data_IF_998632032924
#
_entry.id   IF_998632032924
#
_cell.length_a   1.000
_cell.length_b   1.000
_cell.length_c   1.000
_cell.angle_alpha   90.00
_cell.angle_beta   90.00
_cell.angle_gamma   90.00
#
_symmetry.space_group_name_H-M   'P 1'
#
loop_
_entity.id
_entity.type
_entity.pdbx_description
1 polymer ?
#
# COMPACT_ATOMS: atom_id res chain seq x y z
N UNK A 1 4.70 4.70 -18.95
CA UNK A 1 3.81 4.03 -18.37
C UNK A 1 4.31 3.97 -16.98
N UNK A 2 2.97 3.97 -15.70
CA UNK A 2 3.13 3.70 -14.52
C UNK A 2 2.41 2.66 -14.06
N UNK A 3 2.60 2.05 -12.75
CA UNK A 3 1.99 1.13 -12.35
C UNK A 3 2.40 0.91 -10.98
N UNK A 4 1.29 0.78 -10.31
CA UNK A 4 0.70 0.88 -8.68
C UNK A 4 0.10 -0.35 -7.98
N UNK A 5 0.53 -0.84 -7.33
CA UNK A 5 1.82 -0.86 -6.86
C UNK A 5 2.51 -1.46 -7.60
N UNK A 6 4.14 -1.55 -7.66
CA UNK A 6 5.23 -2.03 -8.20
C UNK A 6 5.33 -3.44 -7.45
N UNK A 7 4.85 -3.63 -6.17
CA UNK A 7 5.16 -4.97 -5.25
C UNK A 7 3.79 -5.38 -4.88
N UNK A 8 3.38 -6.22 -5.57
CA UNK A 8 1.94 -7.25 -5.17
C UNK A 8 1.74 -8.46 -4.17
N UNK A 9 1.09 -8.72 -4.16
CA UNK A 9 0.43 -10.26 -3.26
C UNK A 9 -0.62 -10.58 -4.39
N UNK A 10 -0.96 -12.18 -3.59
CA UNK A 10 -1.95 -13.15 -4.65
C UNK A 10 -3.27 -12.70 -3.86
N UNK A 11 -4.09 -12.72 -4.80
CA UNK A 11 -5.13 -11.74 -4.24
C UNK A 11 -5.85 -10.32 -4.14
N UNK A 12 -4.59 -9.78 -4.80
CA UNK A 12 -4.80 -8.27 -4.89
C UNK A 12 -4.88 -7.80 -6.30
N UNK A 13 -4.67 -6.36 -6.08
CA UNK A 13 -5.05 -5.83 -7.41
C UNK A 13 -3.81 -5.01 -8.15
N UNK A 14 -3.16 -4.66 -9.20
CA UNK A 14 -2.23 -3.84 -9.90
C UNK A 14 -3.43 -2.64 -10.89
N UNK A 15 -2.67 -1.63 -10.59
CA UNK A 15 -3.40 -0.54 -11.83
C UNK A 15 -2.31 -0.52 -12.57
N UNK A 16 -2.13 -0.59 -13.86
CA UNK A 16 -1.87 -0.13 -14.79
C UNK A 16 -1.82 1.50 -15.68
N UNK A 17 -1.25 2.63 -15.54
CA UNK A 17 -1.62 3.39 -16.25
C UNK A 17 -0.62 3.78 -17.46
N UNK A 18 -1.46 3.96 -18.54
CA UNK A 18 -0.81 3.74 -20.00
C UNK A 18 -0.96 5.36 -20.52
N UNK A 19 0.12 5.84 -20.92
CA UNK A 19 -0.21 7.40 -21.29
C UNK A 19 0.15 7.08 -23.13
N UNK A 20 -0.36 7.52 -23.59
CA UNK A 20 -0.77 7.54 -25.90
C UNK A 20 -0.22 8.78 -26.04
N UNK A 21 1.22 9.08 -26.51
CA UNK A 21 1.02 10.75 -26.48
C UNK A 21 1.16 10.73 -27.79
N UNK A 22 -0.31 11.54 -28.61
CA UNK A 22 -0.28 11.38 -29.60
C UNK A 22 0.26 13.30 -30.62
N UNK A 23 1.39 13.40 -30.39
CA UNK A 23 2.11 13.86 -30.78
C UNK A 23 2.74 13.30 -31.64
N UNK A 24 3.15 12.32 -31.35
CA UNK A 24 4.23 11.61 -32.52
C UNK A 24 3.49 11.14 -33.28
N UNK A 25 2.26 11.10 -33.99
CA UNK A 25 1.48 10.63 -35.16
C UNK A 25 1.11 11.61 -36.20
N UNK A 26 1.86 11.04 -37.40
CA UNK A 26 2.01 12.15 -38.72
C UNK A 26 0.43 11.53 -38.89
N UNK A 27 0.03 12.84 -39.67
CA UNK A 27 -1.05 12.79 -40.55
C UNK A 27 -2.01 11.57 -41.54
N UNK A 28 -1.19 10.47 -41.19
CA UNK A 28 -1.78 9.46 -41.72
C UNK A 28 -2.32 8.20 -40.99
N UNK A 29 -2.36 8.20 -39.48
CA UNK A 29 -2.57 7.17 -38.78
C UNK A 29 -3.51 7.49 -37.78
N UNK A 30 -4.90 7.62 -37.95
CA UNK A 30 -5.75 7.85 -37.16
C UNK A 30 -6.04 6.73 -35.67
N UNK A 31 -5.91 5.85 -36.41
CA UNK A 31 -6.21 4.41 -35.54
C UNK A 31 -5.46 3.26 -35.35
N UNK A 32 -3.94 4.06 -34.83
CA UNK A 32 -2.83 2.70 -34.21
C UNK A 32 -3.95 1.72 -33.65
N UNK A 33 -2.63 0.88 -34.05
CA UNK A 33 -3.14 -0.68 -33.26
C UNK A 33 -2.42 -0.98 -31.63
N UNK A 34 -2.93 -1.35 -30.86
CA UNK A 34 -2.18 -0.89 -29.29
C UNK A 34 -2.79 -2.58 -28.78
N UNK A 35 -1.72 -2.84 -28.02
CA UNK A 35 -1.11 -4.22 -27.36
C UNK A 35 -0.84 -3.78 -26.10
N UNK A 36 -1.36 -3.81 -24.89
CA UNK A 36 -1.75 -3.66 -23.71
C UNK A 36 -1.80 -5.17 -23.02
N UNK A 37 -0.78 -5.90 -22.41
CA UNK A 37 -0.76 -7.40 -21.94
C UNK A 37 0.17 -7.43 -20.44
N UNK A 38 -0.14 -8.54 -20.02
CA UNK A 38 0.96 -9.15 -18.41
C UNK A 38 0.80 -10.28 -19.21
N UNK A 39 3.00 -10.56 -18.99
CA UNK A 39 3.71 -11.51 -18.66
C UNK A 39 3.95 -12.04 -17.69
N UNK A 40 3.41 -13.07 -17.28
CA UNK A 40 3.95 -13.59 -15.90
C UNK A 40 5.31 -14.31 -15.67
N UNK A 41 6.07 -14.67 -14.74
CA UNK A 41 6.88 -15.70 -14.91
C UNK A 41 6.99 -16.48 -15.68
N UNK A 42 6.39 -17.54 -15.87
CA UNK A 42 6.04 -18.72 -16.66
C UNK A 42 6.25 -18.55 -18.05
N UNK A 43 6.16 -17.43 -18.68
CA UNK A 43 5.97 -16.72 -20.12
C UNK A 43 4.50 -16.31 -20.39
N UNK A 44 3.55 -17.01 -19.80
CA UNK A 44 2.29 -17.15 -20.05
C UNK A 44 1.63 -15.47 -20.02
N UNK A 45 0.70 -15.20 -21.40
CA UNK A 45 0.48 -13.58 -21.71
C UNK A 45 -0.90 -13.74 -21.44
N UNK A 46 -1.18 -12.53 -20.30
CA UNK A 46 -2.64 -11.90 -20.18
C UNK A 46 -3.20 -10.44 -21.21
N UNK A 47 -3.74 -10.86 -22.65
CA UNK A 47 -4.46 -9.46 -22.87
C UNK A 47 -4.84 -8.57 -22.24
N UNK A 48 -4.99 -7.46 -21.70
CA UNK A 48 -6.08 -6.34 -21.16
C UNK A 48 -6.08 -5.66 -22.38
N UNK A 49 -5.91 -5.20 -23.03
CA UNK A 49 -6.48 -4.40 -24.07
C UNK A 49 -5.69 -5.17 -25.48
N UNK A 50 -6.82 -5.32 -27.01
CA UNK A 50 -5.82 -5.41 -27.75
C UNK A 50 -6.81 -4.98 -29.14
N UNK A 51 -6.84 -3.48 -29.46
CA UNK A 51 -7.61 -2.87 -30.13
C UNK A 51 -7.28 -1.85 -31.18
N UNK A 52 -8.00 -1.15 -31.95
CA UNK A 52 -7.60 0.58 -32.35
C UNK A 52 -7.62 1.25 -31.39
N UNK A 53 -7.23 2.17 -31.02
CA UNK A 53 -7.08 3.51 -30.32
C UNK A 53 -7.50 4.93 -31.40
N UNK A 54 -7.88 5.60 -31.46
CA UNK A 54 -8.57 6.33 -31.75
C UNK A 54 -6.88 7.69 -31.01
N UNK A 55 -6.13 8.02 -32.47
CA UNK A 55 -4.79 8.49 -32.14
C UNK A 55 -5.35 9.60 -33.13
N UNK A 56 -5.65 10.98 -32.16
CA UNK A 56 -5.90 12.09 -33.18
C UNK A 56 -4.70 13.34 -32.98
N UNK A 57 -3.77 13.42 -33.90
CA UNK A 57 -3.27 14.43 -34.06
C UNK A 57 -2.98 15.90 -32.89
N UNK A 58 -2.53 16.56 -32.52
CA UNK A 58 -2.51 18.23 -32.39
C UNK A 58 -2.74 18.40 -33.37
N UNK A 59 -3.79 19.26 -33.59
CA UNK A 59 -4.01 20.88 -34.35
C UNK A 59 -2.93 21.35 -34.95
N UNK A 60 -2.25 21.38 -35.77
CA UNK A 60 -1.22 21.73 -36.50
C UNK A 60 -1.69 23.26 -36.01
N UNK A 61 -0.38 24.19 -35.48
CA UNK A 61 0.12 25.23 -34.67
C UNK A 61 -0.38 25.98 -35.41
N UNK A 62 -1.20 26.80 -35.86
CA UNK A 62 -1.44 27.73 -36.74
C UNK A 62 -0.46 28.98 -36.52
N UNK A 63 0.49 29.67 -36.75
CA UNK A 63 1.55 30.22 -36.39
C UNK A 63 0.67 31.83 -36.15
N UNK A 64 1.20 31.83 -34.92
CA UNK A 64 -0.02 32.85 -34.14
C UNK A 64 0.53 34.07 -34.40
N UNK A 65 -0.88 34.39 -35.84
CA UNK A 65 -0.86 36.02 -35.56
C UNK A 65 -1.57 36.59 -34.50
N UNK A 66 -1.11 37.02 -33.50
CA UNK A 66 -1.41 38.05 -32.57
C UNK A 66 -2.64 37.79 -31.71
N UNK A 67 -3.05 37.09 -30.58
CA UNK A 67 -3.73 36.77 -30.00
C UNK A 67 -2.61 37.47 -28.37
N UNK A 68 -3.34 38.96 -27.95
CA UNK A 68 -2.48 39.27 -27.19
C UNK A 68 -2.86 38.92 -25.40
N UNK A 69 -3.49 37.82 -25.46
CA UNK A 69 -3.88 37.00 -23.87
C UNK A 69 -3.44 35.64 -23.89
N UNK A 70 -2.59 35.18 -22.61
CA UNK A 70 -2.86 33.86 -22.45
C UNK A 70 -3.92 32.98 -22.23
N UNK A 71 -4.20 31.91 -23.43
CA UNK A 71 -5.79 31.77 -23.32
C UNK A 71 -5.29 30.41 -22.87
N UNK A 72 -6.14 30.48 -21.60
CA UNK A 72 -6.24 29.32 -20.70
C UNK A 72 -6.40 27.87 -20.87
N UNK A 73 -5.27 27.47 -21.41
CA UNK A 73 -5.94 25.89 -21.89
C UNK A 73 -6.77 25.28 -20.45
N UNK A 74 -7.87 24.73 -20.55
CA UNK A 74 -8.22 23.85 -19.80
C UNK A 74 -7.53 23.01 -19.91
N UNK A 75 -7.34 22.29 -18.79
CA UNK A 75 -6.92 20.70 -18.40
C UNK A 75 -7.99 19.85 -18.43
N UNK A 76 -7.76 19.23 -19.43
CA UNK A 76 -9.12 17.74 -19.43
C UNK A 76 -9.24 17.24 -18.38
N UNK A 77 -10.57 17.02 -18.10
CA UNK A 77 -10.92 16.45 -16.40
C UNK A 77 -10.33 15.51 -16.15
N UNK A 78 -9.73 14.74 -16.76
CA UNK A 78 -9.28 13.19 -15.99
C UNK A 78 -7.49 13.29 -16.09
N UNK A 79 -6.92 13.88 -15.65
CA UNK A 79 -5.49 14.10 -15.04
C UNK A 79 -5.48 13.72 -13.63
N UNK A 80 -4.90 12.27 -13.35
CA UNK A 80 -4.73 11.97 -11.86
C UNK A 80 -4.07 12.97 -11.14
N UNK A 81 -4.89 13.46 -9.90
CA UNK A 81 -4.64 13.93 -9.13
C UNK A 81 -3.21 13.48 -8.25
N UNK A 82 -3.24 11.85 -8.61
CA UNK A 82 -2.20 11.26 -7.61
C UNK A 82 -0.68 10.98 -8.85
N UNK A 83 -0.99 11.16 -10.11
CA UNK A 83 0.66 11.46 -11.01
C UNK A 83 0.79 12.93 -10.70
N UNK A 84 0.08 13.85 -10.61
CA UNK A 84 0.17 15.26 -10.35
C UNK A 84 0.84 15.69 -9.22
N UNK A 85 -0.01 14.91 -8.02
CA UNK A 85 1.27 15.14 -6.45
C UNK A 85 2.30 13.91 -6.53
N UNK A 86 2.90 13.34 -7.39
CA UNK A 86 4.03 12.50 -7.32
C UNK A 86 4.69 13.47 -7.87
N UNK A 87 4.61 14.16 -9.19
CA UNK A 87 5.56 15.05 -10.08
C UNK A 87 5.64 16.64 -8.94
N UNK A 88 4.81 16.64 -8.59
CA UNK A 88 4.64 18.20 -7.75
C UNK A 88 5.53 18.08 -6.08
N UNK A 89 5.84 16.86 -5.64
CA UNK A 89 6.03 16.70 -4.54
C UNK A 89 7.20 16.85 -4.31
N UNK A 90 7.89 17.14 -5.58
CA UNK A 90 9.45 17.93 -5.22
C UNK A 90 10.00 19.37 -5.95
N UNK A 91 11.12 19.71 -5.60
CA UNK A 91 11.32 21.01 -6.80
C UNK A 91 12.14 20.70 -7.87
N UNK A 92 10.64 21.38 -8.78
CA UNK A 92 11.20 21.17 -10.51
C UNK A 92 11.15 22.31 -10.73
N UNK A 93 12.26 22.56 -11.84
CA UNK A 93 12.07 24.09 -12.82
C UNK A 93 10.71 23.91 -13.52
N UNK A 94 10.00 25.54 -13.73
CA UNK A 94 9.31 25.80 -14.33
C UNK A 94 9.21 25.51 -15.48
N UNK A 95 10.32 25.14 -15.97
CA UNK A 95 10.09 24.59 -17.82
C UNK A 95 9.83 22.82 -17.60
N UNK A 96 10.53 22.45 -16.68
CA UNK A 96 10.07 20.96 -16.57
C UNK A 96 8.74 20.61 -15.95
N UNK A 97 8.46 21.48 -15.62
CA UNK A 97 6.69 21.95 -14.96
C UNK A 97 5.91 21.72 -16.14
N UNK A 98 5.78 22.56 -16.88
CA UNK A 98 5.27 23.30 -18.21
C UNK A 98 5.53 21.76 -19.41
N UNK A 99 6.79 21.35 -19.40
CA UNK A 99 6.88 20.31 -20.33
C UNK A 99 6.20 19.11 -20.05
N UNK A 100 5.84 18.37 -18.14
CA UNK A 100 5.45 17.77 -17.79
C UNK A 100 3.86 18.03 -18.22
N UNK A 101 3.68 19.10 -17.81
CA UNK A 101 1.50 19.08 -17.89
C UNK A 101 1.36 19.46 -19.80
N UNK A 102 2.02 19.94 -20.52
CA UNK A 102 1.95 19.80 -21.86
C UNK A 102 1.89 18.34 -22.47
N UNK A 103 2.80 17.79 -21.68
CA UNK A 103 2.44 15.90 -22.06
C UNK A 103 1.41 15.41 -21.71
N UNK A 104 1.29 15.67 -20.64
CA UNK A 104 -0.42 15.24 -19.79
C UNK A 104 -1.48 15.68 -20.53
N UNK A 105 -1.75 17.08 -21.26
CA UNK A 105 -2.55 17.75 -22.02
C UNK A 105 -2.79 17.15 -23.61
N UNK A 106 -1.58 16.87 -24.11
CA UNK A 106 -1.50 15.81 -25.06
C UNK A 106 -1.51 14.29 -25.31
N UNK A 107 -1.48 13.86 -23.86
CA UNK A 107 -1.46 12.19 -23.94
C UNK A 107 -2.97 11.97 -23.81
N UNK A 108 -3.59 10.83 -24.52
CA UNK A 108 -4.69 9.85 -23.68
C UNK A 108 -3.76 8.66 -22.72
N UNK A 109 -4.77 8.77 -21.96
CA UNK A 109 -4.48 8.34 -20.52
C UNK A 109 -5.81 7.27 -20.09
N UNK A 110 -4.82 6.05 -20.04
CA UNK A 110 -5.93 4.62 -20.24
C UNK A 110 -5.51 3.68 -18.59
N UNK A 111 -6.20 3.26 -18.24
CA UNK A 111 -6.10 2.83 -16.92
C UNK A 111 -6.79 1.17 -16.85
N UNK A 112 -5.51 0.58 -16.97
CA UNK A 112 -6.00 -1.02 -16.99
C UNK A 112 -6.01 -1.69 -15.21
N UNK A 113 -7.21 -2.45 -14.93
CA UNK A 113 -6.74 -3.64 -13.60
C UNK A 113 -6.18 -4.96 -14.15
N UNK A 114 -5.51 -5.34 -12.93
CA UNK A 114 -4.97 -6.70 -13.46
C UNK A 114 -5.10 -6.97 -12.17
N UNK A 115 -5.93 -8.31 -12.26
CA UNK A 115 -6.57 -8.76 -11.02
C UNK A 115 -5.74 -10.16 -10.62
N UNK A 116 -4.79 -10.01 -9.98
CA UNK A 116 -3.50 -11.39 -9.37
C UNK A 116 -4.55 -12.45 -8.80
N UNK A 117 -4.26 -13.35 -10.07
CA UNK A 117 -4.81 -15.08 -9.28
C UNK A 117 -4.76 -14.75 -7.62
N UNK A 118 -4.92 -15.58 -7.11
CA UNK A 118 -4.74 -16.23 -5.66
C UNK A 118 -3.58 -17.27 -5.52
N UNK A 119 -3.45 -18.46 -7.11
CA UNK A 119 -2.33 -19.37 -7.20
C UNK A 119 -1.69 -18.38 -8.08
N UNK A 120 -1.25 -17.48 -8.31
CA UNK A 120 -0.79 -16.80 -9.88
C UNK A 120 1.03 -16.97 -9.23
N UNK A 121 1.77 -17.04 -10.33
CA UNK A 121 3.05 -17.38 -10.16
C UNK A 121 3.63 -16.28 -9.69
N UNK A 122 5.09 -16.57 -8.21
CA UNK A 122 5.60 -15.44 -7.94
C UNK A 122 6.93 -15.08 -9.00
N UNK A 123 6.66 -13.99 -8.58
CA UNK A 123 7.88 -13.08 -8.96
C UNK A 123 7.35 -11.99 -10.29
N UNK A 124 9.05 -11.83 -11.22
CA UNK A 124 8.68 -10.33 -12.15
C UNK A 124 7.89 -10.54 -13.12
N UNK A 125 6.86 -9.83 -13.30
CA UNK A 125 5.56 -9.60 -14.20
C UNK A 125 5.99 -8.71 -14.93
N UNK A 126 5.76 -8.97 -16.46
CA UNK A 126 6.47 -8.07 -17.42
C UNK A 126 5.48 -7.43 -17.98
N UNK A 127 5.71 -5.74 -18.39
CA UNK A 127 3.78 -5.42 -19.14
C UNK A 127 4.73 -5.53 -20.73
N UNK A 128 3.89 -6.03 -21.42
CA UNK A 128 3.48 -6.28 -22.81
C UNK A 128 2.91 -4.36 -23.16
N UNK A 129 3.50 -3.41 -23.85
CA UNK A 129 3.18 -2.26 -24.37
C UNK A 129 3.66 -2.00 -25.83
N UNK A 130 2.91 -2.13 -26.65
CA UNK A 130 2.95 -2.15 -28.21
C UNK A 130 2.21 -1.14 -29.05
N UNK A 131 2.57 -0.44 -29.65
CA UNK A 131 1.94 0.38 -30.49
C UNK A 131 2.76 -0.01 -31.89
N UNK A 132 1.33 -0.45 -33.06
CA UNK A 132 1.18 -0.53 -34.49
C UNK A 132 0.87 0.34 -35.32
N UNK A 133 1.70 0.68 -35.86
CA UNK A 133 1.76 1.58 -37.13
C UNK A 133 2.86 1.27 -38.09
N UNK A 134 1.98 1.13 -39.26
CA UNK A 134 2.98 1.24 -40.70
C UNK A 134 3.57 -0.20 -40.62
N UNK A 135 3.22 -1.48 -39.70
CA UNK A 135 4.08 -2.57 -39.94
C UNK A 135 5.06 -2.19 -38.56
N UNK A 136 5.12 -1.22 -38.36
CA UNK A 136 6.49 -0.64 -37.51
C UNK A 136 5.49 -0.95 -35.86
N UNK A 137 6.60 -1.98 -35.05
CA UNK A 137 6.46 -1.59 -33.51
C UNK A 137 6.88 -0.75 -32.98
N UNK A 138 6.28 -0.66 -32.26
CA UNK A 138 6.97 0.94 -31.02
C UNK A 138 6.77 0.41 -29.28
N UNK A 139 7.51 0.61 -28.98
CA UNK A 139 7.67 -0.22 -27.57
C UNK A 139 7.59 0.92 -26.59
N UNK A 140 6.80 1.29 -25.42
CA UNK A 140 7.12 1.97 -24.41
C UNK A 140 8.46 2.31 -24.16
N UNK A 141 8.56 4.23 -23.55
CA UNK A 141 9.70 4.50 -23.46
C UNK A 141 10.13 4.09 -22.23
N UNK A 142 9.65 3.53 -21.67
CA UNK A 142 9.78 3.12 -19.89
C UNK A 142 9.83 1.80 -19.96
N UNK A 143 9.94 1.06 -21.22
CA UNK A 143 10.41 -0.15 -21.52
C UNK A 143 10.90 -1.10 -19.87
N UNK A 144 12.20 -0.61 -19.55
CA UNK A 144 13.27 -1.28 -18.90
C UNK A 144 12.70 -1.17 -17.29
N UNK A 145 11.83 -0.41 -16.87
CA UNK A 145 10.70 -0.22 -15.93
C UNK A 145 8.73 -0.94 -16.15
N UNK A 146 8.60 -1.16 -17.11
CA UNK A 146 7.50 -1.89 -17.58
C UNK A 146 7.43 -3.07 -16.72
N UNK A 147 7.67 -3.40 -15.36
CA UNK A 147 7.07 -4.82 -14.94
C UNK A 147 6.84 -4.29 -13.53
N UNK A 148 6.11 -5.38 -12.48
CA UNK A 148 5.72 -5.29 -11.09
C UNK A 148 6.29 -6.90 -10.79
N UNK A 149 6.80 -6.65 -9.46
CA UNK A 149 6.84 -7.87 -8.70
C UNK A 149 4.86 -8.84 -7.83
N UNK A 150 5.48 -10.16 -7.90
CA UNK A 150 4.34 -10.61 -6.97
C UNK A 150 4.91 -11.06 -6.01
N UNK A 151 4.83 -11.05 -4.65
CA UNK A 151 5.59 -11.63 -4.44
C UNK A 151 4.75 -12.42 -2.54
N UNK A 152 5.73 -12.96 -1.99
CA UNK A 152 5.21 -13.72 -0.71
C UNK A 152 6.46 -13.97 0.43
N UNK A 153 6.08 -13.34 1.47
CA UNK A 153 6.83 -13.31 2.86
C UNK A 153 5.92 -14.61 3.70
N UNK A 154 6.37 -15.29 4.27
CA UNK A 154 6.25 -16.11 5.68
C UNK A 154 7.05 -16.45 6.47
N UNK A 155 5.89 -16.39 8.23
CA UNK A 155 7.03 -16.72 8.97
C UNK A 155 6.67 -18.03 9.36
N UNK A 156 7.54 -18.84 9.32
CA UNK A 156 7.36 -20.34 9.48
C UNK A 156 7.78 -21.12 10.64
N UNK A 157 8.47 -20.22 11.54
CA UNK A 157 8.42 -20.57 12.68
C UNK A 157 8.87 -19.46 13.89
N UNK A 158 8.14 -19.11 14.91
CA UNK A 158 8.90 -18.33 16.01
C UNK A 158 9.40 -19.29 17.32
N UNK A 159 10.10 -18.92 18.26
CA UNK A 159 11.16 -20.19 19.08
C UNK A 159 12.01 -19.00 19.97
N UNK A 160 12.38 -20.34 20.70
CA UNK A 160 13.28 -19.76 21.64
C UNK A 160 14.84 -20.19 21.92
N UNK A 161 15.34 -20.05 21.59
CA UNK A 161 17.06 -20.30 21.97
C UNK A 161 17.95 -19.58 23.07
N UNK A 162 17.71 -20.36 24.03
CA UNK A 162 18.19 -20.14 25.61
C UNK A 162 17.08 -18.63 25.86
N UNK A 163 17.97 -17.40 26.36
CA UNK A 163 17.20 -16.30 26.51
C UNK A 163 16.17 -15.71 25.21
N UNK A 164 16.85 -15.71 24.28
CA UNK A 164 16.87 -15.29 22.92
C UNK A 164 15.76 -15.56 22.50
N UNK A 165 14.65 -14.67 21.72
CA UNK A 165 13.70 -15.21 20.81
C UNK A 165 14.16 -14.61 19.20
N UNK A 166 13.44 -15.51 18.75
CA UNK A 166 13.96 -15.16 16.96
C UNK A 166 12.69 -15.66 16.44
N UNK A 167 12.57 -15.34 14.93
CA UNK A 167 11.44 -15.89 14.05
C UNK A 167 12.23 -16.83 12.89
N UNK A 168 11.68 -17.10 11.88
CA UNK A 168 12.26 -17.96 10.94
C UNK A 168 11.10 -17.43 9.56
N UNK A 169 11.53 -16.53 9.01
CA UNK A 169 11.41 -15.75 7.98
C UNK A 169 11.29 -16.31 6.84
N UNK A 170 10.35 -16.35 5.59
CA UNK A 170 10.72 -16.81 4.59
C UNK A 170 10.11 -15.94 3.34
N UNK A 171 10.97 -15.93 2.22
CA UNK A 171 11.39 -15.47 1.01
C UNK A 171 11.00 -16.41 -0.10
N UNK A 172 9.77 -16.70 -0.68
CA UNK A 172 9.00 -17.26 -1.40
C UNK A 172 9.17 -17.08 -3.35
N UNK A 173 9.38 -15.76 -3.11
CA UNK A 173 9.31 -15.38 -4.44
C UNK A 173 11.33 -15.56 -4.77
N UNK A 174 10.90 -15.57 -6.60
CA UNK A 174 12.31 -16.10 -7.10
C UNK A 174 13.65 -14.23 -7.17
N UNK A 175 12.98 -13.39 -6.35
CA UNK A 175 13.70 -11.57 -6.38
C UNK A 175 13.95 -11.63 -5.09
N UNK A 176 14.76 -10.61 -5.13
CA UNK A 176 15.06 -9.81 -3.31
C UNK A 176 13.55 -9.36 -2.91
N UNK A 177 13.32 -9.50 -1.69
CA UNK A 177 12.17 -8.55 -1.13
C UNK A 177 12.43 -7.70 -0.01
N UNK A 178 12.41 -6.81 0.22
CA UNK A 178 12.51 -5.71 1.05
C UNK A 178 11.69 -5.60 2.01
N UNK A 179 12.31 -5.86 3.35
CA UNK A 179 11.12 -5.97 4.62
C UNK A 179 12.01 -5.36 5.70
N UNK A 180 10.63 -5.26 6.39
CA UNK A 180 11.26 -4.44 7.65
C UNK A 180 10.73 -5.11 8.83
N UNK A 181 11.51 -5.45 9.63
CA UNK A 181 11.16 -5.68 11.01
C UNK A 181 10.89 -4.67 11.87
N UNK A 182 9.63 -4.80 12.86
CA UNK A 182 9.85 -3.30 13.98
C UNK A 182 9.23 -4.70 14.81
N UNK A 183 9.97 -4.00 16.17
CA UNK A 183 9.52 -3.98 17.63
C UNK A 183 9.69 -3.40 17.88
N UNK A 184 8.39 -3.71 18.96
CA UNK A 184 7.24 -2.59 19.87
C UNK A 184 7.32 -3.24 21.02
N UNK A 185 7.87 -2.00 22.15
CA UNK A 185 7.64 -1.59 23.33
C UNK A 185 7.04 -0.93 24.54
N UNK A 186 6.20 -1.52 25.08
CA UNK A 186 5.45 -0.24 25.53
C UNK A 186 6.62 0.76 26.76
N UNK A 187 6.04 1.85 27.18
CA UNK A 187 6.89 2.65 27.52
C UNK A 187 5.55 3.47 28.56
N UNK A 188 6.53 4.38 29.03
CA UNK A 188 6.06 5.20 30.61
C UNK A 188 5.22 6.08 29.52
N UNK A 189 3.94 6.74 30.69
CA UNK A 189 3.09 7.23 30.38
C UNK A 189 1.64 6.58 29.22
N UNK A 190 1.73 5.46 28.45
CA UNK A 190 1.37 5.03 27.33
C UNK A 190 1.63 5.22 26.05
N UNK A 191 3.43 6.05 25.87
CA UNK A 191 4.02 5.61 25.18
C UNK A 191 4.66 4.81 24.09
N UNK A 192 4.87 4.70 23.03
CA UNK A 192 5.63 2.93 22.34
C UNK A 192 7.01 3.27 22.06
N UNK A 193 7.81 2.61 22.77
CA UNK A 193 8.93 2.42 21.79
C UNK A 193 8.92 1.48 20.22
N UNK A 194 9.38 2.04 19.44
CA UNK A 194 9.81 1.39 17.97
C UNK A 194 11.52 0.94 17.82
N UNK A 195 11.46 -0.15 17.44
CA UNK A 195 13.03 -0.82 16.96
C UNK A 195 11.97 -0.75 15.47
N UNK A 196 13.24 0.02 14.19
CA UNK A 196 13.29 -0.25 13.03
C UNK A 196 14.21 -0.86 12.69
N UNK A 197 14.40 -2.01 11.78
CA UNK A 197 15.55 -3.16 11.00
C UNK A 197 15.04 -3.31 9.74
N UNK A 198 15.00 -2.32 8.81
CA UNK A 198 15.05 -2.42 7.29
C UNK A 198 16.46 -3.10 6.71
N UNK A 199 15.62 -4.49 6.08
CA UNK A 199 17.12 -5.35 5.18
C UNK A 199 15.89 -5.97 3.98
N UNK A 200 16.79 -6.26 3.51
CA UNK A 200 16.87 -7.49 1.76
C UNK A 200 16.50 -9.00 2.27
N UNK A 201 15.42 -9.46 2.19
CA UNK A 201 15.46 -10.75 2.24
C UNK A 201 16.28 -11.13 0.35
N UNK A 202 17.24 -12.59 0.31
CA UNK A 202 17.26 -12.87 -1.11
C UNK A 202 16.22 -14.04 -1.45
N UNK A 203 16.38 -13.95 -2.80
CA UNK A 203 15.66 -14.99 -3.67
C UNK A 203 15.91 -16.43 -2.58
N UNK A 204 14.36 -16.79 -2.58
CA UNK A 204 13.98 -18.20 -1.70
C UNK A 204 14.97 -18.28 -0.65
N UNK A 205 15.53 -17.06 0.61
CA UNK A 205 16.08 -16.72 1.51
C UNK A 205 14.95 -17.55 2.59
N UNK A 206 16.05 -18.59 3.81
CA UNK A 206 15.18 -18.62 4.93
C UNK A 206 15.87 -18.31 6.13
N UNK A 207 15.49 -16.93 6.33
CA UNK A 207 16.39 -16.05 7.67
C UNK A 207 16.12 -16.40 8.74
N UNK A 208 16.65 -16.49 9.80
CA UNK A 208 16.55 -16.39 11.32
C UNK A 208 16.93 -15.11 11.55
N UNK A 209 15.68 -14.25 11.98
CA UNK A 209 15.73 -12.78 12.84
C UNK A 209 15.61 -12.80 14.12
N UNK A 210 16.77 -12.31 15.06
CA UNK A 210 16.20 -11.83 16.50
C UNK A 210 15.14 -11.04 16.64
N UNK A 211 14.37 -11.65 17.99
CA UNK A 211 13.23 -10.86 18.24
C UNK A 211 13.66 -10.08 19.54
N UNK A 212 13.92 -8.63 18.98
CA UNK A 212 14.41 -7.72 20.24
C UNK A 212 13.52 -7.54 21.23
N UNK A 213 11.86 -7.41 20.75
CA UNK A 213 10.79 -7.14 22.08
C UNK A 213 9.80 -7.82 21.92
N UNK A 214 8.74 -7.93 23.19
CA UNK A 214 7.70 -9.02 23.01
C UNK A 214 6.55 -8.91 21.82
N UNK A 215 6.98 -7.81 20.88
CA UNK A 215 5.61 -7.66 20.12
C UNK A 215 6.47 -7.07 18.82
N UNK A 216 6.94 -8.30 17.93
CA UNK A 216 7.03 -7.93 17.04
C UNK A 216 6.77 -8.47 15.64
N UNK A 217 7.05 -7.40 14.39
CA UNK A 217 5.90 -7.28 12.85
C UNK A 217 6.80 -7.42 11.72
N UNK A 218 6.79 -8.06 11.04
CA UNK A 218 7.56 -7.95 9.37
C UNK A 218 6.26 -7.31 8.46
N UNK A 219 6.96 -6.21 8.50
CA UNK A 219 5.98 -5.38 6.96
C UNK A 219 7.09 -5.64 5.48
N UNK A 220 5.84 -5.86 4.82
CA UNK A 220 6.70 -6.10 3.29
C UNK A 220 5.59 -5.57 2.45
N UNK A 221 5.77 -5.58 0.94
CA UNK A 221 4.94 -5.10 -0.04
C UNK A 221 4.56 -3.79 0.33
N UNK A 222 6.00 -2.82 0.44
CA UNK A 222 5.44 -1.82 0.18
C UNK A 222 4.51 -1.46 2.04
N UNK A 223 4.99 -2.14 2.97
CA UNK A 223 4.21 -1.82 4.21
C UNK A 223 2.94 -1.94 4.08
N UNK A 224 2.24 -2.79 3.08
CA UNK A 224 0.73 -2.93 3.29
C UNK A 224 0.75 -4.52 3.89
N UNK A 225 1.81 -5.29 3.58
CA UNK A 225 1.52 -6.49 4.33
C UNK A 225 2.16 -6.78 5.96
N UNK A 226 1.59 -7.46 6.86
CA UNK A 226 1.94 -7.52 8.04
C UNK A 226 1.99 -8.87 8.78
N UNK A 227 2.71 -9.27 9.25
CA UNK A 227 3.29 -10.67 9.49
C UNK A 227 3.55 -10.38 11.25
N UNK A 228 2.36 -10.62 11.89
CA UNK A 228 2.95 -10.90 13.31
C UNK A 228 4.41 -11.70 13.85
N UNK A 229 5.21 -11.71 14.45
CA UNK A 229 5.92 -12.37 14.82
C UNK A 229 6.15 -12.85 16.61
N UNK A 230 5.15 -13.15 16.76
CA UNK A 230 5.24 -13.40 18.51
C UNK A 230 5.04 -14.88 18.59
N UNK A 231 4.88 -15.66 19.39
CA UNK A 231 5.04 -17.44 19.75
C UNK A 231 3.65 -17.21 20.80
N UNK A 232 2.74 -17.40 19.92
CA UNK A 232 1.28 -18.47 20.14
C UNK A 232 0.83 -16.67 20.42
N UNK A 233 -1.03 -16.81 20.88
CA UNK A 233 -1.85 -15.86 20.80
C UNK A 233 -1.91 -14.99 22.48
N UNK A 234 -1.29 -14.91 22.68
CA UNK A 234 -1.73 -14.16 24.24
C UNK A 234 -2.29 -13.22 23.81
N UNK A 235 -3.64 -13.26 23.98
CA UNK A 235 -4.75 -12.29 23.61
C UNK A 235 -3.78 -10.88 24.25
N UNK A 236 -3.77 -9.96 22.95
CA UNK A 236 -3.82 -8.23 23.70
C UNK A 236 -4.65 -7.49 23.70
N UNK A 237 -5.15 -6.55 24.13
CA UNK A 237 -6.29 -5.91 24.07
C UNK A 237 -6.35 -4.19 23.74
N UNK A 238 -7.09 -4.51 22.83
CA UNK A 238 -7.38 -3.19 21.90
C UNK A 238 -8.72 -2.66 22.37
N UNK A 239 -8.39 -1.14 22.80
CA UNK A 239 -9.61 -0.58 22.90
C UNK A 239 -10.51 -0.55 21.39
N UNK A 240 -12.09 -0.08 21.53
CA UNK A 240 -13.01 0.10 20.44
C UNK A 240 -12.22 1.66 20.14
N UNK A 241 -11.88 1.53 18.71
CA UNK A 241 -11.30 3.15 18.42
C UNK A 241 -12.21 3.76 17.70
N UNK A 242 -14.05 2.94 17.63
CA UNK A 242 -14.89 4.34 17.30
C UNK A 242 -15.65 4.43 17.96
N UNK A 243 -15.38 4.25 19.63
CA UNK A 243 -16.17 5.11 20.39
C UNK A 243 -15.98 6.41 20.75
N UNK A 244 -16.62 7.32 21.13
CA UNK A 244 -16.10 8.68 21.31
C UNK A 244 -15.83 8.71 22.73
N UNK A 245 -14.55 9.39 23.28
CA UNK A 245 -14.30 9.49 24.28
C UNK A 245 -14.57 11.50 24.41
N UNK A 246 -15.01 11.46 25.60
CA UNK A 246 -15.08 13.10 26.40
C UNK A 246 -14.70 13.27 27.32
N UNK A 247 -14.09 14.10 27.68
CA UNK A 247 -13.39 14.75 28.51
C UNK A 247 -14.17 15.88 29.29
N UNK A 248 -14.38 15.66 30.60
CA UNK A 248 -15.50 16.78 31.10
C UNK A 248 -14.14 17.66 32.26
N UNK A 249 -14.73 18.63 32.50
CA UNK A 249 -13.32 19.77 32.97
C UNK A 249 -13.38 19.16 34.42
N UNK A 250 -14.41 18.31 35.01
CA UNK A 250 -14.06 17.88 35.77
C UNK A 250 -13.82 16.77 36.72
N UNK A 251 -12.70 16.17 35.42
CA UNK A 251 -12.01 14.71 35.33
C UNK A 251 -12.42 13.84 34.97
N UNK A 252 -13.68 14.03 34.71
CA UNK A 252 -14.31 12.30 34.26
C UNK A 252 -14.35 12.38 33.00
N UNK A 253 -14.66 11.52 32.62
CA UNK A 253 -14.00 10.79 30.74
C UNK A 253 -15.56 9.74 30.93
N UNK A 254 -16.32 10.13 29.69
CA UNK A 254 -17.63 9.12 29.07
C UNK A 254 -16.98 8.63 28.23
N UNK A 255 -17.27 7.54 27.88
CA UNK A 255 -17.51 7.17 26.48
C UNK A 255 -18.82 6.68 25.73
N UNK A 256 -19.08 6.97 24.38
CA UNK A 256 -19.88 7.14 23.73
C UNK A 256 -20.18 6.11 22.75
N UNK A 257 -21.09 4.80 22.53
CA UNK A 257 -21.21 4.21 21.35
C UNK A 257 -22.20 5.15 20.26
N UNK A 258 -22.13 4.20 18.97
CA UNK A 258 -23.06 5.51 18.00
C UNK A 258 -24.66 4.68 18.14
N UNK A 259 -24.54 3.56 19.10
CA UNK A 259 -25.61 2.84 18.72
C UNK A 259 -26.38 2.55 20.32
N UNK A 260 -25.94 3.37 21.32
CA UNK A 260 -26.68 3.50 22.67
C UNK A 260 -27.08 4.92 22.71
N UNK A 261 -28.09 5.37 23.65
CA UNK A 261 -28.64 6.14 23.99
C UNK A 261 -27.46 6.17 24.86
N UNK A 262 -27.12 5.61 26.11
CA UNK A 262 -26.35 6.13 27.09
C UNK A 262 -25.00 6.02 27.02
N UNK A 263 -24.58 6.78 27.56
CA UNK A 263 -22.68 7.15 27.93
C UNK A 263 -22.18 6.45 28.55
N UNK A 264 -21.21 5.44 28.83
CA UNK A 264 -20.66 4.42 29.47
C UNK A 264 -19.58 5.74 30.72
N UNK A 265 -19.63 5.77 31.75
CA UNK A 265 -18.59 6.53 32.70
C UNK A 265 -17.52 5.85 33.31
N UNK A 266 -16.41 6.09 32.33
CA UNK A 266 -15.31 5.72 33.19
C UNK A 266 -14.66 5.52 34.60
N UNK A 267 -15.09 5.05 35.44
CA UNK A 267 -13.92 5.23 36.74
C UNK A 267 -12.59 5.06 36.95
N UNK A 268 -11.77 5.45 37.45
CA UNK A 268 -10.50 5.26 37.73
C UNK A 268 -9.96 4.12 37.49
N UNK A 269 -10.71 3.06 38.04
CA UNK A 269 -9.75 1.89 37.33
C UNK A 269 -10.03 1.27 36.06
N UNK A 270 -11.11 1.05 35.63
CA UNK A 270 -12.02 1.54 33.83
C UNK A 270 -10.96 2.51 32.91
N UNK A 271 -10.90 3.65 33.28
CA UNK A 271 -10.22 4.45 32.70
C UNK A 271 -8.64 4.13 32.36
N UNK A 272 -7.77 3.32 33.66
CA UNK A 272 -6.57 2.47 33.72
C UNK A 272 -6.50 2.02 32.44
N UNK A 273 -7.49 0.60 32.60
CA UNK A 273 -7.66 -0.13 31.77
C UNK A 273 -7.78 0.11 30.01
N UNK A 274 -8.77 1.27 29.77
CA UNK A 274 -9.00 2.03 28.78
C UNK A 274 -8.07 2.41 28.18
N UNK A 275 -7.05 3.08 28.63
CA UNK A 275 -6.00 3.46 28.42
C UNK A 275 -4.89 2.87 28.01
N UNK A 276 -4.68 1.87 28.73
CA UNK A 276 -3.81 0.52 28.57
C UNK A 276 -3.81 -0.28 27.27
N UNK A 277 -5.23 -0.01 27.07
CA UNK A 277 -5.92 -1.04 25.86
C UNK A 277 -5.49 -0.41 24.25
N UNK A 278 -4.60 0.15 23.90
CA UNK A 278 -3.94 0.29 22.64
C UNK A 278 -3.45 -1.15 21.70
N UNK A 279 -3.31 -2.35 22.14
CA UNK A 279 -2.85 -3.47 21.22
C UNK A 279 -1.60 -3.88 22.03
N UNK A 280 -1.21 -3.16 23.21
CA UNK A 280 0.18 -3.91 23.40
C UNK A 280 0.11 -4.39 24.80
N UNK A 281 -0.86 -4.17 25.88
CA UNK A 281 -1.35 -4.94 26.83
C UNK A 281 -1.59 -6.28 26.87
N UNK A 282 -0.92 -7.53 27.57
CA UNK A 282 -1.61 -8.59 27.43
C UNK A 282 -2.17 -8.73 28.44
N UNK A 283 -3.46 -9.79 28.00
CA UNK A 283 -4.22 -10.44 28.76
C UNK A 283 -3.56 -10.75 30.05
N UNK A 284 -2.75 -11.94 29.82
CA UNK A 284 -2.09 -12.58 31.15
C UNK A 284 -1.53 -11.58 32.10
N UNK A 285 -1.01 -10.34 31.33
CA UNK A 285 -0.30 -9.31 32.69
C UNK A 285 -1.47 -8.59 33.46
N UNK A 286 -2.54 -9.09 33.18
CA UNK A 286 -3.80 -8.20 34.18
C UNK A 286 -3.52 -8.96 35.37
N UNK A 287 -3.72 -8.36 36.36
CA UNK A 287 -3.94 -8.25 37.70
C UNK A 287 -5.75 -9.25 38.27
N UNK A 288 -5.92 -9.27 39.39
CA UNK A 288 -7.36 -10.47 39.48
C UNK A 288 -8.61 -9.10 39.42
N UNK A 289 -8.31 -8.17 39.97
CA UNK A 289 -9.01 -6.94 40.08
C UNK A 289 -8.97 -6.48 38.33
N UNK A 290 -8.38 -6.05 37.73
CA UNK A 290 -8.35 -5.51 36.45
C UNK A 290 -8.93 -7.05 35.27
N UNK A 291 -8.55 -7.89 35.89
CA UNK A 291 -9.56 -9.10 35.11
C UNK A 291 -11.30 -8.64 35.03
N UNK A 292 -11.78 -8.17 36.16
CA UNK A 292 -13.04 -8.09 36.37
C UNK A 292 -13.32 -7.14 35.46
N UNK A 293 -12.39 -6.18 35.50
CA UNK A 293 -13.12 -4.82 34.63
C UNK A 293 -12.85 -5.15 33.72
N UNK A 294 -11.71 -5.98 33.24
CA UNK A 294 -11.75 -6.62 31.45
C UNK A 294 -13.40 -6.96 30.84
N UNK A 295 -13.45 -7.79 31.90
CA UNK A 295 -14.63 -8.65 31.27
C UNK A 295 -16.08 -7.70 31.29
N UNK A 296 -16.04 -6.60 32.32
CA UNK A 296 -17.16 -5.61 32.15
C UNK A 296 -17.10 -5.13 30.62
N UNK A 297 -15.41 -4.34 30.38
CA UNK A 297 -15.46 -3.56 29.15
C UNK A 297 -15.58 -4.24 27.95
N UNK A 298 -15.26 -5.92 28.33
CA UNK A 298 -15.42 -6.68 26.94
C UNK A 298 -16.75 -7.17 26.75
N UNK A 299 -17.73 -7.21 27.63
CA UNK A 299 -19.17 -7.58 27.42
C UNK A 299 -19.57 -6.23 26.81
N UNK A 300 -19.07 -4.88 27.02
CA UNK A 300 -19.32 -3.48 26.86
C UNK A 300 -19.22 -3.28 25.26
N UNK A 301 -18.10 -4.03 24.43
CA UNK A 301 -17.60 -4.24 23.44
C UNK A 301 -17.07 -3.00 23.72
N UNK A 302 -16.29 -2.29 24.34
CA UNK A 302 -15.52 -1.17 24.79
C UNK A 302 -13.88 -1.81 24.11
N UNK A 303 -13.73 -3.17 24.76
CA UNK A 303 -11.98 -3.35 24.61
C UNK A 303 -12.39 -4.85 23.88
N UNK A 304 -11.37 -5.72 22.72
CA UNK A 304 -11.48 -6.29 22.04
C UNK A 304 -9.98 -6.87 22.40
N UNK A 305 -10.34 -8.15 22.11
CA UNK A 305 -8.94 -9.55 22.26
C UNK A 305 -8.59 -9.64 20.91
N UNK A 306 -7.31 -8.81 20.77
CA UNK A 306 -6.60 -9.27 19.11
C UNK A 306 -6.16 -10.55 19.69
N UNK A 307 -6.05 -11.68 18.98
CA UNK A 307 -5.41 -12.96 18.78
C UNK A 307 -4.54 -13.29 17.52
N UNK A 308 -3.35 -13.38 17.78
CA UNK A 308 -2.54 -13.23 16.41
C UNK A 308 -2.85 -14.83 16.11
N UNK A 309 -3.09 -15.39 14.93
CA UNK A 309 -3.38 -16.40 14.47
C UNK A 309 -1.86 -16.93 13.84
N UNK A 310 -0.74 -17.86 13.76
CA UNK A 310 -0.18 -17.89 13.10
C UNK A 310 0.03 -19.22 12.36
#
# INVERSE_FOLDING_TARGET
>A
MSIFPKRAVQGSSVVIHWNFNTSQIKEQHVLPWVRIGVQDPDGKLFMLFEEHVLGLPDPVEKTMTSCSSPQLKYLNKNVPLLLLADYLSGAFKREKLVEILENIQSGRHYYFTFDVPQNAPLGKYKLISELHMDGIVRHSKTAPDDFFFIEKVSCRKVGESGRERYAVIVNHSREKTPVKLVGCRPAEAGTMRTTVNMFELEPLEERLVPLATPLNFLLYNEERQVIPLQAGSPGYLLRNQQVLQINKKNGRTYLLKKDREAAYHLTKQTKSLWQKSDGLLNIQELKEGELKVYEELKTEGLITELRFES
#
